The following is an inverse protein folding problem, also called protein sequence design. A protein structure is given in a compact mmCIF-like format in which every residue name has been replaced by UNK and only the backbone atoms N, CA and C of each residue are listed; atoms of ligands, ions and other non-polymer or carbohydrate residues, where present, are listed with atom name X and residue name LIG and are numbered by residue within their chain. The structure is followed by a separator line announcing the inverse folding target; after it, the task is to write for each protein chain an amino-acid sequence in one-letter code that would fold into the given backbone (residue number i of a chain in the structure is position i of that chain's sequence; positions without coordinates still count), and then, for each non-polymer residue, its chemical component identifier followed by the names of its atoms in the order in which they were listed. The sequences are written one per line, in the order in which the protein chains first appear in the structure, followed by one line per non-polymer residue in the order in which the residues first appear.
data_IF_922497157672
#
_entry.id   IF_922497157672
#
_cell.length_a   1.000
_cell.length_b   1.000
_cell.length_c   1.000
_cell.angle_alpha   90.00
_cell.angle_beta   90.00
_cell.angle_gamma   90.00
#
_symmetry.space_group_name_H-M   'P 1'
#
loop_
_entity.id
_entity.type
_entity.pdbx_description
1 polymer ?
2 polymer ?
3 non-polymer ?
4 non-polymer ?
5 water ?
#
# COMPACT_ATOMS: atom_id res chain seq x y z
N UNK A 7 6.91 -18.06 -5.53
CA UNK A 7 5.84 -17.30 -4.81
C UNK A 7 5.44 -17.93 -3.46
N UNK A 8 4.97 -17.11 -2.50
CA UNK A 8 4.48 -17.63 -1.22
C UNK A 8 3.11 -18.29 -1.34
N UNK A 9 2.89 -19.30 -0.49
CA UNK A 9 1.75 -20.21 -0.63
C UNK A 9 0.38 -19.53 -0.69
N UNK A 10 0.04 -18.73 0.31
CA UNK A 10 -1.26 -18.06 0.35
C UNK A 10 -1.57 -17.21 -0.90
N UNK A 11 -0.56 -17.01 -1.75
CA UNK A 11 -0.75 -16.36 -3.06
C UNK A 11 -0.14 -17.24 -4.17
N UNK A 12 -0.28 -18.55 -4.02
CA UNK A 12 0.22 -19.51 -5.01
C UNK A 12 -0.49 -19.33 -6.36
N UNK A 13 -1.77 -18.98 -6.31
CA UNK A 13 -2.58 -18.75 -7.50
C UNK A 13 -2.22 -17.50 -8.34
N UNK A 14 -1.43 -16.58 -7.78
CA UNK A 14 -1.12 -15.35 -8.52
C UNK A 14 -0.12 -15.62 -9.63
N UNK A 15 0.06 -14.62 -10.51
CA UNK A 15 0.92 -14.76 -11.67
C UNK A 15 2.37 -14.38 -11.34
N UNK A 16 3.20 -15.41 -11.14
CA UNK A 16 4.59 -15.25 -10.75
C UNK A 16 5.36 -14.31 -11.69
N UNK A 17 5.17 -14.49 -13.00
CA UNK A 17 5.83 -13.65 -14.00
C UNK A 17 5.39 -12.18 -13.96
N UNK A 18 4.17 -11.90 -13.52
CA UNK A 18 3.66 -10.51 -13.51
C UNK A 18 4.14 -9.70 -12.31
N UNK A 19 4.77 -10.35 -11.35
CA UNK A 19 5.02 -9.77 -10.05
C UNK A 19 6.49 -9.79 -9.61
N UNK A 20 6.93 -8.67 -9.01
CA UNK A 20 8.19 -8.62 -8.28
C UNK A 20 7.97 -8.99 -6.82
N UNK A 21 8.68 -10.02 -6.37
CA UNK A 21 8.60 -10.50 -4.99
C UNK A 21 9.67 -9.82 -4.12
N UNK A 22 9.33 -8.65 -3.59
CA UNK A 22 10.21 -7.94 -2.67
C UNK A 22 10.34 -8.72 -1.35
N UNK A 23 9.25 -9.35 -0.95
CA UNK A 23 9.22 -10.18 0.25
C UNK A 23 7.93 -10.98 0.26
N UNK A 24 7.79 -11.89 1.21
CA UNK A 24 6.53 -12.62 1.38
C UNK A 24 5.33 -11.72 1.77
N UNK A 25 5.59 -10.49 2.19
CA UNK A 25 4.52 -9.56 2.62
C UNK A 25 4.26 -8.49 1.56
N UNK A 26 4.98 -8.60 0.45
CA UNK A 26 5.25 -7.43 -0.34
C UNK A 26 5.52 -7.89 -1.78
N UNK A 27 4.52 -7.72 -2.66
CA UNK A 27 4.61 -8.09 -4.07
C UNK A 27 4.18 -6.94 -4.98
N UNK A 28 5.07 -6.55 -5.88
CA UNK A 28 4.78 -5.43 -6.75
C UNK A 28 4.46 -5.88 -8.18
N UNK A 29 3.51 -5.22 -8.83
CA UNK A 29 3.17 -5.55 -10.21
C UNK A 29 4.20 -4.94 -11.15
N UNK A 30 4.66 -5.71 -12.13
CA UNK A 30 5.59 -5.19 -13.12
C UNK A 30 4.85 -4.19 -13.98
N UNK A 31 5.54 -3.15 -14.39
CA UNK A 31 4.97 -2.05 -15.13
C UNK A 31 4.29 -2.43 -16.46
N UNK A 32 4.84 -3.45 -17.11
CA UNK A 32 4.32 -3.95 -18.38
C UNK A 32 3.00 -4.71 -18.26
N UNK A 33 2.59 -5.05 -17.02
CA UNK A 33 1.50 -5.99 -16.77
C UNK A 33 0.17 -5.38 -16.48
N UNK A 34 0.11 -4.04 -16.42
CA UNK A 34 -1.14 -3.40 -16.08
C UNK A 34 -2.24 -3.66 -17.11
N UNK A 35 -1.87 -3.74 -18.38
CA UNK A 35 -2.83 -3.80 -19.48
C UNK A 35 -3.49 -2.45 -19.74
N UNK A 36 -4.38 -2.41 -20.71
CA UNK A 36 -5.00 -1.17 -21.17
C UNK A 36 -6.55 -1.23 -21.01
N UNK A 37 -7.02 -2.06 -20.07
CA UNK A 37 -8.47 -2.15 -19.80
C UNK A 37 -9.00 -1.37 -18.58
N UNK A 38 -8.11 -0.63 -17.89
CA UNK A 38 -8.38 0.00 -16.59
C UNK A 38 -8.26 -1.05 -15.48
N UNK A 39 -9.14 -2.03 -15.48
CA UNK A 39 -9.17 -3.02 -14.42
C UNK A 39 -7.91 -3.88 -14.32
N UNK A 40 -7.40 -4.03 -13.11
CA UNK A 40 -6.18 -4.78 -12.91
C UNK A 40 -6.51 -6.24 -12.69
N UNK A 41 -6.05 -7.12 -13.60
CA UNK A 41 -6.21 -8.56 -13.37
C UNK A 41 -5.94 -8.92 -11.93
N UNK A 42 -6.92 -9.56 -11.32
CA UNK A 42 -6.78 -9.96 -9.95
C UNK A 42 -5.50 -10.71 -9.67
N UNK A 43 -5.05 -11.54 -10.59
CA UNK A 43 -3.90 -12.38 -10.30
C UNK A 43 -2.59 -11.63 -10.52
N UNK A 44 -2.72 -10.34 -10.83
CA UNK A 44 -1.60 -9.43 -10.96
C UNK A 44 -1.66 -8.24 -9.99
N UNK A 45 -2.74 -8.13 -9.22
CA UNK A 45 -2.87 -7.01 -8.29
C UNK A 45 -1.82 -7.17 -7.20
N UNK A 46 -1.23 -6.05 -6.78
CA UNK A 46 -0.16 -6.05 -5.77
C UNK A 46 -0.64 -6.51 -4.38
N UNK A 47 0.33 -6.83 -3.53
CA UNK A 47 0.05 -7.32 -2.19
C UNK A 47 0.90 -6.57 -1.21
N UNK A 48 0.26 -6.03 -0.19
CA UNK A 48 0.95 -5.34 0.90
C UNK A 48 0.22 -5.63 2.23
N UNK A 49 0.92 -6.33 3.10
CA UNK A 49 0.46 -6.75 4.41
C UNK A 49 1.40 -6.27 5.51
N UNK A 50 0.87 -5.53 6.49
CA UNK A 50 1.67 -5.01 7.59
C UNK A 50 2.08 -6.11 8.60
N UNK A 51 1.21 -7.07 8.86
CA UNK A 51 1.45 -8.11 9.87
C UNK A 51 1.21 -9.46 9.25
N UNK A 52 1.15 -10.50 10.08
CA UNK A 52 0.79 -11.84 9.63
C UNK A 52 -0.57 -11.93 8.93
N UNK A 53 -0.83 -13.07 8.30
CA UNK A 53 -2.02 -13.26 7.47
C UNK A 53 -2.89 -14.35 8.06
N UNK A 54 -4.23 -14.20 7.99
CA UNK A 54 -5.09 -15.23 8.55
C UNK A 54 -5.03 -16.50 7.72
N UNK A 55 -5.62 -17.59 8.22
CA UNK A 55 -5.62 -18.79 7.40
C UNK A 55 -6.85 -18.83 6.50
N UNK A 56 -6.84 -19.75 5.52
CA UNK A 56 -7.97 -19.94 4.57
C UNK A 56 -9.27 -20.33 5.25
N UNK A 57 -9.16 -20.98 6.40
CA UNK A 57 -10.32 -21.42 7.13
C UNK A 57 -11.35 -20.30 7.37
N UNK A 58 -10.91 -19.04 7.44
CA UNK A 58 -11.90 -17.95 7.63
C UNK A 58 -12.78 -17.71 6.42
N UNK A 59 -12.43 -18.32 5.29
CA UNK A 59 -13.25 -18.28 4.05
C UNK A 59 -14.22 -19.47 3.94
N UNK A 60 -14.04 -20.46 4.81
CA UNK A 60 -14.93 -21.62 4.87
C UNK A 60 -16.37 -21.14 4.85
N UNK A 61 -16.69 -20.24 5.78
CA UNK A 61 -18.05 -19.71 5.92
C UNK A 61 -18.00 -18.17 5.80
N UNK A 62 -18.00 -17.70 4.56
CA UNK A 62 -17.94 -16.26 4.26
C UNK A 62 -19.13 -15.51 4.83
N UNK A 63 -20.31 -16.08 4.66
CA UNK A 63 -21.50 -15.37 5.05
C UNK A 63 -21.71 -15.35 6.57
N UNK A 64 -20.95 -16.16 7.30
CA UNK A 64 -21.02 -16.14 8.76
C UNK A 64 -20.00 -15.23 9.44
N UNK A 65 -19.07 -14.69 8.65
CA UNK A 65 -18.11 -13.74 9.15
C UNK A 65 -18.83 -12.58 9.83
N UNK A 66 -18.34 -12.23 11.02
CA UNK A 66 -19.01 -11.23 11.86
C UNK A 66 -18.29 -9.89 11.88
N UNK A 67 -19.10 -8.84 12.03
CA UNK A 67 -18.62 -7.48 12.03
C UNK A 67 -19.33 -6.64 13.11
N UNK A 68 -18.57 -6.28 14.16
CA UNK A 68 -19.09 -5.52 15.29
C UNK A 68 -19.18 -4.05 14.90
N UNK A 69 -20.38 -3.51 14.90
CA UNK A 69 -20.59 -2.15 14.50
C UNK A 69 -20.97 -1.35 15.73
N UNK A 70 -20.03 -0.57 16.26
CA UNK A 70 -20.29 0.25 17.46
C UNK A 70 -20.26 1.73 17.10
N UNK A 71 -20.52 2.61 18.05
CA UNK A 71 -20.57 4.06 17.76
C UNK A 71 -21.81 4.51 17.02
N UNK A 72 -22.79 3.63 16.97
CA UNK A 72 -24.09 3.90 16.38
C UNK A 72 -25.10 3.86 17.51
N UNK A 73 -26.22 4.56 17.34
CA UNK A 73 -27.29 4.56 18.33
C UNK A 73 -27.80 3.17 18.70
N UNK A 74 -27.49 2.13 17.90
CA UNK A 74 -27.88 0.74 18.18
C UNK A 74 -26.79 -0.29 17.86
N UNK A 75 -25.73 -0.33 18.66
CA UNK A 75 -24.63 -1.22 18.31
C UNK A 75 -25.04 -2.67 18.17
N UNK A 76 -24.49 -3.33 17.16
CA UNK A 76 -24.72 -4.74 16.91
C UNK A 76 -23.53 -5.34 16.18
N UNK A 77 -23.20 -6.59 16.50
CA UNK A 77 -22.46 -7.43 15.60
C UNK A 77 -23.37 -7.94 14.47
N UNK A 78 -22.96 -7.72 13.21
CA UNK A 78 -23.67 -8.27 12.03
C UNK A 78 -22.86 -9.33 11.30
N UNK A 79 -23.54 -10.24 10.61
CA UNK A 79 -22.86 -11.19 9.75
C UNK A 79 -22.91 -10.69 8.29
N UNK A 80 -22.08 -11.26 7.43
CA UNK A 80 -22.03 -10.82 6.04
C UNK A 80 -23.39 -11.12 5.41
N UNK A 81 -23.96 -12.25 5.80
CA UNK A 81 -25.34 -12.58 5.46
C UNK A 81 -26.28 -11.39 5.68
N UNK A 82 -26.22 -10.76 6.85
CA UNK A 82 -27.15 -9.66 7.11
C UNK A 82 -26.77 -8.40 6.33
N UNK A 83 -25.49 -8.26 6.01
CA UNK A 83 -25.03 -7.06 5.35
C UNK A 83 -25.56 -7.04 3.93
N UNK A 84 -25.46 -8.20 3.27
CA UNK A 84 -26.09 -8.43 1.96
C UNK A 84 -27.56 -8.04 1.88
N UNK A 85 -28.28 -8.10 3.00
CA UNK A 85 -29.67 -7.70 2.97
C UNK A 85 -29.85 -6.19 2.97
N UNK A 86 -28.89 -5.44 3.50
CA UNK A 86 -29.11 -4.03 3.81
C UNK A 86 -28.89 -3.08 2.64
N UNK A 87 -28.06 -3.50 1.70
CA UNK A 87 -27.85 -2.68 0.53
C UNK A 87 -26.93 -3.34 -0.46
N UNK A 88 -26.72 -2.66 -1.57
CA UNK A 88 -25.77 -3.06 -2.57
C UNK A 88 -25.18 -1.84 -3.21
N UNK A 89 -23.85 -1.84 -3.31
CA UNK A 89 -23.12 -0.81 -4.02
C UNK A 89 -21.92 -1.40 -4.72
N UNK A 90 -21.63 -0.80 -5.86
CA UNK A 90 -20.42 -1.17 -6.63
C UNK A 90 -19.66 0.07 -6.98
N UNK A 91 -18.35 0.03 -6.84
CA UNK A 91 -17.52 1.16 -7.19
C UNK A 91 -16.17 0.72 -7.63
N UNK A 92 -15.67 1.44 -8.64
CA UNK A 92 -14.30 1.32 -9.12
C UNK A 92 -13.43 2.30 -8.35
N UNK A 93 -12.35 1.80 -7.77
CA UNK A 93 -11.38 2.65 -7.08
C UNK A 93 -9.95 2.25 -7.45
N UNK A 94 -9.01 3.14 -7.20
CA UNK A 94 -7.59 2.83 -7.27
C UNK A 94 -7.13 2.40 -5.91
N UNK A 95 -6.60 1.19 -5.79
CA UNK A 95 -5.97 0.70 -4.59
C UNK A 95 -4.47 0.89 -4.77
N UNK A 96 -3.85 1.68 -3.89
CA UNK A 96 -2.46 2.08 -4.02
C UNK A 96 -1.88 2.42 -2.70
N UNK A 97 -0.85 1.68 -2.35
CA UNK A 97 -0.16 1.88 -1.11
C UNK A 97 0.42 3.27 -1.01
N UNK A 98 0.60 3.77 0.20
CA UNK A 98 1.30 5.07 0.40
C UNK A 98 2.77 4.96 0.00
N UNK A 99 3.33 3.75 0.09
CA UNK A 99 4.71 3.49 -0.30
C UNK A 99 5.00 3.52 -1.79
N UNK A 100 4.01 3.28 -2.61
CA UNK A 100 4.24 3.29 -4.04
C UNK A 100 5.03 4.54 -4.37
N UNK A 101 6.23 4.31 -4.91
CA UNK A 101 7.12 5.39 -5.33
C UNK A 101 8.25 5.64 -4.34
N UNK A 102 8.33 4.85 -3.29
CA UNK A 102 9.38 5.05 -2.33
C UNK A 102 10.77 5.02 -2.96
N UNK A 103 11.01 4.12 -3.91
CA UNK A 103 12.31 4.09 -4.61
C UNK A 103 12.72 5.48 -5.04
N UNK A 104 11.79 6.24 -5.59
CA UNK A 104 12.09 7.57 -6.12
C UNK A 104 12.53 8.57 -5.06
N UNK A 105 11.98 8.45 -3.86
CA UNK A 105 12.50 9.20 -2.71
C UNK A 105 13.89 8.73 -2.31
N UNK A 106 14.16 7.43 -2.36
CA UNK A 106 15.49 6.92 -2.02
C UNK A 106 16.52 7.42 -3.04
N UNK A 107 16.15 7.45 -4.30
CA UNK A 107 16.99 8.07 -5.32
C UNK A 107 17.51 9.47 -4.93
N UNK A 108 16.72 10.27 -4.21
CA UNK A 108 17.09 11.67 -3.86
C UNK A 108 17.85 11.84 -2.54
N UNK A 109 18.13 10.77 -1.83
CA UNK A 109 18.84 10.89 -0.56
C UNK A 109 20.31 11.19 -0.86
N UNK A 110 20.84 12.24 -0.21
CA UNK A 110 22.24 12.67 -0.35
C UNK A 110 23.05 12.37 0.91
N UNK A 111 24.21 11.75 0.73
CA UNK A 111 25.17 11.57 1.83
C UNK A 111 24.72 10.58 2.88
N UNK A 112 24.60 11.04 4.12
CA UNK A 112 24.22 10.20 5.27
C UNK A 112 22.74 9.84 5.30
N UNK A 113 21.90 10.74 4.79
CA UNK A 113 20.46 10.49 4.62
C UNK A 113 20.18 9.05 4.20
N UNK A 114 19.41 8.33 5.01
CA UNK A 114 19.03 6.93 4.76
C UNK A 114 17.51 6.73 5.07
N UNK A 115 16.85 5.85 4.34
CA UNK A 115 15.40 5.60 4.50
C UNK A 115 15.07 4.14 4.37
N UNK A 116 14.21 3.64 5.25
CA UNK A 116 13.73 2.26 5.13
C UNK A 116 12.33 2.12 4.52
N UNK A 117 12.04 0.89 4.11
CA UNK A 117 10.79 0.54 3.49
C UNK A 117 10.96 -0.15 2.15
N UNK A 118 9.91 -0.82 1.72
CA UNK A 118 9.93 -1.44 0.41
C UNK A 118 10.20 -0.39 -0.67
N UNK A 119 11.22 -0.63 -1.51
CA UNK A 119 11.52 0.28 -2.62
C UNK A 119 10.56 0.10 -3.80
N UNK A 120 9.26 0.22 -3.55
CA UNK A 120 8.24 0.34 -4.60
C UNK A 120 8.61 1.38 -5.66
N UNK A 121 8.27 1.10 -6.91
CA UNK A 121 8.41 2.05 -8.00
C UNK A 121 7.02 2.55 -8.34
N UNK A 122 6.29 1.79 -9.16
CA UNK A 122 4.90 2.15 -9.51
C UNK A 122 3.88 1.00 -9.43
N UNK A 123 4.34 -0.21 -9.15
CA UNK A 123 3.46 -1.37 -9.17
C UNK A 123 2.74 -1.68 -7.88
N UNK A 124 2.78 -0.81 -6.88
CA UNK A 124 1.97 -1.02 -5.67
C UNK A 124 0.70 -0.22 -5.84
N UNK A 125 -0.02 -0.54 -6.92
CA UNK A 125 -1.21 0.17 -7.32
C UNK A 125 -1.97 -0.70 -8.31
N UNK A 126 -3.29 -0.68 -8.21
CA UNK A 126 -4.11 -1.37 -9.17
C UNK A 126 -5.43 -0.64 -9.18
N UNK A 127 -6.25 -0.90 -10.19
CA UNK A 127 -7.58 -0.35 -10.18
C UNK A 127 -8.59 -1.48 -10.23
N UNK A 128 -9.49 -1.54 -9.23
CA UNK A 128 -10.43 -2.65 -9.09
C UNK A 128 -11.83 -2.22 -8.84
N UNK A 129 -12.76 -3.13 -9.14
CA UNK A 129 -14.17 -2.86 -8.96
C UNK A 129 -14.58 -3.60 -7.75
N UNK A 130 -15.02 -2.88 -6.74
CA UNK A 130 -15.50 -3.53 -5.53
C UNK A 130 -17.00 -3.61 -5.56
N UNK A 131 -17.53 -4.66 -4.94
CA UNK A 131 -18.96 -4.74 -4.71
C UNK A 131 -19.29 -5.12 -3.28
N UNK A 132 -20.21 -4.36 -2.69
CA UNK A 132 -20.78 -4.76 -1.42
C UNK A 132 -21.78 -3.77 -0.85
N UNK A 133 -21.84 -3.68 0.46
CA UNK A 133 -22.81 -2.82 1.08
C UNK A 133 -22.15 -1.51 1.44
N UNK A 134 -22.87 -0.39 1.23
CA UNK A 134 -22.38 0.88 1.68
C UNK A 134 -22.52 1.03 3.19
N UNK A 135 -21.59 1.75 3.79
CA UNK A 135 -21.56 1.87 5.23
C UNK A 135 -22.68 2.77 5.71
N UNK A 136 -23.04 3.80 4.92
CA UNK A 136 -24.15 4.67 5.28
C UNK A 136 -25.44 3.87 5.49
N UNK A 137 -25.75 2.98 4.54
CA UNK A 137 -26.88 2.05 4.70
C UNK A 137 -26.74 1.30 6.03
N UNK A 138 -25.58 0.68 6.27
CA UNK A 138 -25.42 -0.14 7.48
C UNK A 138 -25.53 0.71 8.75
N UNK A 139 -25.10 1.95 8.68
CA UNK A 139 -25.15 2.82 9.84
C UNK A 139 -26.59 3.29 10.07
N UNK A 140 -27.29 3.68 9.00
CA UNK A 140 -28.68 4.12 9.09
C UNK A 140 -29.61 2.99 9.50
N UNK A 141 -29.26 1.77 9.09
CA UNK A 141 -29.94 0.59 9.59
C UNK A 141 -29.88 0.56 11.10
N UNK A 142 -28.77 1.00 11.69
CA UNK A 142 -28.57 0.96 13.13
C UNK A 142 -28.82 2.28 13.83
N UNK A 143 -29.65 3.14 13.24
CA UNK A 143 -30.19 4.29 13.96
C UNK A 143 -29.47 5.57 13.69
N UNK A 144 -28.38 5.48 12.94
CA UNK A 144 -27.55 6.62 12.63
C UNK A 144 -26.34 6.55 13.53
N UNK A 145 -25.40 7.46 13.33
CA UNK A 145 -24.18 7.47 14.13
C UNK A 145 -24.42 8.19 15.44
N UNK A 146 -23.70 7.81 16.50
CA UNK A 146 -23.77 8.50 17.80
C UNK A 146 -23.41 9.97 17.61
N UNK A 147 -24.07 10.85 18.35
CA UNK A 147 -23.86 12.29 18.19
C UNK A 147 -22.39 12.63 18.48
N UNK A 148 -21.82 13.53 17.69
CA UNK A 148 -20.41 13.91 17.82
C UNK A 148 -19.40 12.84 17.40
N UNK A 149 -19.83 11.85 16.60
CA UNK A 149 -18.85 10.99 15.94
C UNK A 149 -18.11 11.81 14.89
N UNK A 150 -16.81 11.57 14.81
CA UNK A 150 -15.94 12.35 13.92
C UNK A 150 -15.08 11.51 12.99
N UNK A 151 -14.98 10.20 13.23
CA UNK A 151 -14.22 9.29 12.40
C UNK A 151 -14.92 7.97 12.14
N UNK A 152 -14.53 7.32 11.04
CA UNK A 152 -14.83 5.93 10.80
C UNK A 152 -13.57 5.16 11.16
N UNK A 153 -13.68 4.21 12.08
CA UNK A 153 -12.51 3.46 12.54
C UNK A 153 -12.74 1.98 12.32
N UNK A 154 -11.92 1.32 11.51
CA UNK A 154 -12.09 -0.09 11.20
C UNK A 154 -10.94 -0.93 11.70
N UNK A 155 -11.20 -2.19 12.02
CA UNK A 155 -10.16 -3.09 12.60
C UNK A 155 -9.95 -4.40 11.82
N UNK A 156 -8.71 -4.70 11.49
CA UNK A 156 -8.36 -5.89 10.78
C UNK A 156 -8.60 -7.10 11.62
N UNK A 157 -9.00 -8.18 10.96
CA UNK A 157 -9.35 -9.41 11.63
C UNK A 157 -8.21 -10.33 11.99
N UNK A 158 -6.96 -9.96 11.69
CA UNK A 158 -5.84 -10.90 11.96
C UNK A 158 -5.80 -11.27 13.42
N UNK A 159 -5.55 -12.55 13.67
CA UNK A 159 -5.31 -13.01 15.02
C UNK A 159 -3.89 -12.64 15.34
N UNK A 160 -3.72 -11.79 16.33
CA UNK A 160 -2.39 -11.31 16.68
C UNK A 160 -1.64 -12.35 17.50
N UNK A 161 -0.35 -12.52 17.21
CA UNK A 161 0.35 -13.54 17.96
C UNK A 161 0.49 -13.08 19.40
N UNK A 162 0.41 -14.04 20.32
CA UNK A 162 0.47 -13.76 21.75
C UNK A 162 1.89 -13.37 22.10
N UNK A 163 2.03 -12.58 23.17
CA UNK A 163 3.34 -12.16 23.65
C UNK A 163 3.80 -10.79 23.19
N UNK A 164 2.89 -9.96 22.66
CA UNK A 164 3.21 -8.59 22.26
C UNK A 164 2.00 -7.70 22.45
N UNK A 165 2.21 -6.40 22.62
CA UNK A 165 1.10 -5.50 22.90
C UNK A 165 0.26 -5.31 21.66
N UNK A 166 -1.01 -5.73 21.70
CA UNK A 166 -1.90 -5.61 20.58
C UNK A 166 -1.85 -4.28 19.79
N UNK A 167 -1.73 -3.15 20.47
CA UNK A 167 -1.83 -1.84 19.81
C UNK A 167 -0.56 -1.49 19.01
N UNK A 168 0.46 -2.30 19.19
CA UNK A 168 1.68 -2.19 18.43
C UNK A 168 1.58 -2.80 17.04
N UNK A 169 0.67 -3.76 16.86
CA UNK A 169 0.55 -4.54 15.63
C UNK A 169 -0.84 -4.56 14.98
N UNK A 170 -1.89 -4.18 15.72
CA UNK A 170 -3.23 -4.24 15.14
C UNK A 170 -3.31 -3.26 14.00
N UNK A 171 -3.94 -3.70 12.92
CA UNK A 171 -4.14 -2.86 11.77
C UNK A 171 -5.52 -2.24 11.96
N UNK A 172 -5.54 -1.02 12.45
CA UNK A 172 -6.78 -0.40 12.79
C UNK A 172 -6.63 1.03 12.39
N UNK A 173 -7.43 1.49 11.45
CA UNK A 173 -7.20 2.82 10.89
C UNK A 173 -8.43 3.65 11.07
N UNK A 174 -8.25 4.94 11.17
CA UNK A 174 -9.37 5.85 11.28
C UNK A 174 -9.30 6.87 10.17
N UNK A 175 -10.44 7.19 9.59
CA UNK A 175 -10.53 8.28 8.64
C UNK A 175 -11.69 9.13 9.07
N UNK A 176 -11.82 10.35 8.51
CA UNK A 176 -12.95 11.21 8.83
C UNK A 176 -14.30 10.66 8.40
N UNK A 177 -15.27 10.88 9.27
CA UNK A 177 -16.68 10.58 8.99
C UNK A 177 -17.26 11.31 7.76
N UNK A 178 -16.51 12.21 7.13
CA UNK A 178 -16.99 12.83 5.88
C UNK A 178 -16.99 11.81 4.75
N UNK A 179 -16.27 10.71 4.95
CA UNK A 179 -16.24 9.61 4.03
C UNK A 179 -17.42 8.63 4.12
N UNK A 180 -18.22 8.69 5.15
CA UNK A 180 -19.31 7.71 5.30
C UNK A 180 -20.08 7.47 3.99
N UNK A 181 -20.45 8.54 3.31
CA UNK A 181 -21.20 8.40 2.07
C UNK A 181 -20.42 7.47 1.08
N UNK A 182 -19.09 7.57 1.00
CA UNK A 182 -18.36 6.76 0.00
C UNK A 182 -17.91 5.37 0.45
N UNK A 183 -17.96 5.11 1.74
CA UNK A 183 -17.27 3.93 2.25
C UNK A 183 -18.09 2.69 1.92
N UNK A 184 -17.38 1.59 1.69
CA UNK A 184 -17.99 0.32 1.29
C UNK A 184 -17.40 -0.82 2.08
N UNK A 185 -18.26 -1.71 2.57
CA UNK A 185 -17.84 -3.02 3.04
C UNK A 185 -18.13 -3.94 1.87
N UNK A 186 -17.07 -4.21 1.10
CA UNK A 186 -17.12 -5.07 -0.07
C UNK A 186 -16.87 -6.51 0.34
N UNK A 187 -17.61 -7.43 -0.26
CA UNK A 187 -17.38 -8.89 -0.13
C UNK A 187 -16.96 -9.49 -1.48
N UNK A 188 -16.95 -8.63 -2.50
CA UNK A 188 -16.66 -9.01 -3.88
C UNK A 188 -15.75 -8.03 -4.60
N UNK A 189 -14.81 -8.60 -5.36
CA UNK A 189 -13.87 -7.83 -6.14
C UNK A 189 -13.88 -8.35 -7.57
N UNK A 190 -13.94 -7.44 -8.53
CA UNK A 190 -13.90 -7.79 -9.96
C UNK A 190 -14.80 -8.96 -10.33
N UNK A 191 -16.03 -8.94 -9.82
CA UNK A 191 -17.00 -9.99 -10.08
C UNK A 191 -16.83 -11.33 -9.35
N UNK A 192 -15.79 -11.48 -8.53
CA UNK A 192 -15.56 -12.73 -7.75
C UNK A 192 -15.67 -12.49 -6.24
N UNK A 193 -16.13 -13.51 -5.51
CA UNK A 193 -15.97 -13.52 -4.06
C UNK A 193 -14.58 -13.03 -3.65
N UNK A 194 -14.50 -12.13 -2.67
CA UNK A 194 -13.22 -11.50 -2.33
C UNK A 194 -12.21 -12.54 -1.89
N UNK A 195 -11.00 -12.40 -2.39
CA UNK A 195 -9.92 -13.35 -2.13
C UNK A 195 -9.32 -13.17 -0.72
N UNK A 196 -8.61 -14.19 -0.24
CA UNK A 196 -7.94 -14.13 1.07
C UNK A 196 -6.83 -13.10 0.98
N UNK A 197 -6.01 -13.20 -0.07
CA UNK A 197 -4.93 -12.23 -0.29
C UNK A 197 -5.44 -10.80 -0.24
N UNK A 198 -6.62 -10.55 -0.79
CA UNK A 198 -7.11 -9.19 -0.85
C UNK A 198 -8.16 -8.90 0.22
N UNK A 199 -8.16 -9.69 1.29
CA UNK A 199 -8.94 -9.35 2.48
C UNK A 199 -10.38 -9.81 2.55
N UNK A 200 -10.71 -10.85 1.79
CA UNK A 200 -11.96 -11.54 1.96
C UNK A 200 -11.95 -12.16 3.34
N UNK A 201 -13.13 -12.40 3.91
CA UNK A 201 -14.41 -12.30 3.25
C UNK A 201 -15.03 -10.90 3.26
N UNK A 202 -14.38 -9.89 3.83
CA UNK A 202 -14.98 -8.58 3.86
C UNK A 202 -13.95 -7.49 3.98
N UNK A 203 -14.18 -6.37 3.28
CA UNK A 203 -13.18 -5.36 3.22
C UNK A 203 -13.75 -3.95 3.31
N UNK A 204 -13.24 -3.18 4.25
CA UNK A 204 -13.63 -1.78 4.29
C UNK A 204 -12.89 -1.15 3.14
N UNK A 205 -13.59 -0.36 2.35
CA UNK A 205 -12.99 0.28 1.21
C UNK A 205 -13.33 1.76 1.31
N UNK A 206 -12.27 2.56 1.41
CA UNK A 206 -12.37 3.98 1.58
C UNK A 206 -11.88 4.59 0.29
N UNK A 207 -12.83 5.02 -0.57
CA UNK A 207 -12.44 5.48 -1.89
C UNK A 207 -11.68 6.77 -1.85
N UNK A 208 -10.63 6.84 -2.68
CA UNK A 208 -9.74 8.00 -2.71
C UNK A 208 -8.57 8.01 -1.74
N UNK A 209 -8.49 7.00 -0.87
CA UNK A 209 -7.54 6.96 0.24
C UNK A 209 -6.47 5.87 0.02
N UNK A 210 -5.32 6.03 0.65
CA UNK A 210 -4.26 5.04 0.54
C UNK A 210 -4.63 3.64 1.02
N UNK A 211 -3.94 2.65 0.48
CA UNK A 211 -4.22 1.24 0.77
C UNK A 211 -4.34 0.92 2.24
N UNK A 212 -3.47 1.52 3.06
CA UNK A 212 -3.56 1.28 4.49
C UNK A 212 -4.97 1.48 5.04
N UNK A 213 -5.71 2.44 4.52
CA UNK A 213 -7.06 2.71 5.07
C UNK A 213 -8.17 1.71 4.69
N UNK A 214 -7.85 0.79 3.77
CA UNK A 214 -8.81 -0.16 3.27
C UNK A 214 -8.58 -1.47 4.01
N UNK A 215 -9.26 -1.63 5.14
CA UNK A 215 -8.98 -2.71 6.08
C UNK A 215 -9.40 -4.08 5.58
N UNK A 216 -8.42 -4.93 5.31
CA UNK A 216 -8.68 -6.31 4.92
C UNK A 216 -9.33 -7.05 6.08
N UNK A 217 -10.18 -8.02 5.76
CA UNK A 217 -10.90 -8.81 6.77
C UNK A 217 -11.44 -8.00 7.93
N UNK A 218 -12.16 -6.93 7.64
CA UNK A 218 -12.58 -6.01 8.68
C UNK A 218 -13.50 -6.73 9.68
N UNK A 219 -13.16 -6.67 10.96
CA UNK A 219 -13.95 -7.37 11.98
C UNK A 219 -14.68 -6.43 12.90
N UNK A 220 -14.39 -5.14 12.84
CA UNK A 220 -15.16 -4.18 13.60
C UNK A 220 -15.13 -2.89 12.82
N UNK A 221 -16.15 -2.07 12.99
CA UNK A 221 -16.13 -0.76 12.36
C UNK A 221 -16.87 0.18 13.29
N UNK A 222 -16.18 1.22 13.76
CA UNK A 222 -16.72 2.07 14.81
C UNK A 222 -16.81 3.52 14.37
N UNK A 223 -17.85 4.22 14.79
CA UNK A 223 -17.90 5.67 14.60
C UNK A 223 -17.38 6.31 15.87
N UNK A 224 -16.24 7.00 15.80
CA UNK A 224 -15.50 7.36 17.00
C UNK A 224 -15.31 8.86 17.04
N UNK A 225 -15.22 9.40 18.26
CA UNK A 225 -14.92 10.81 18.47
C UNK A 225 -13.42 11.08 18.27
N UNK A 226 -12.61 10.03 18.41
CA UNK A 226 -11.17 10.17 18.32
C UNK A 226 -10.58 9.13 17.37
N UNK A 227 -9.45 9.46 16.76
CA UNK A 227 -8.69 8.45 16.03
C UNK A 227 -8.25 7.33 16.99
N UNK A 228 -8.08 6.14 16.43
CA UNK A 228 -7.53 5.03 17.18
C UNK A 228 -6.12 5.37 17.59
N UNK A 229 -5.73 4.82 18.74
CA UNK A 229 -4.41 5.02 19.29
C UNK A 229 -3.48 3.88 18.89
N UNK A 230 -3.92 2.99 18.03
CA UNK A 230 -3.02 1.97 17.51
C UNK A 230 -1.76 2.59 16.91
N UNK A 231 -0.65 1.87 17.04
CA UNK A 231 0.61 2.37 16.51
C UNK A 231 0.45 2.78 15.05
N UNK A 232 -0.17 1.87 14.29
CA UNK A 232 -0.31 2.04 12.86
C UNK A 232 -1.04 3.32 12.45
N UNK A 233 -1.71 3.95 13.41
CA UNK A 233 -2.37 5.24 13.18
C UNK A 233 -1.65 6.37 13.89
N UNK A 234 -1.16 6.11 15.08
CA UNK A 234 -0.66 7.20 15.90
C UNK A 234 0.62 7.76 15.28
N UNK A 235 1.59 6.86 15.06
CA UNK A 235 2.91 7.26 14.63
C UNK A 235 3.34 6.71 13.25
N UNK A 236 2.74 5.61 12.82
CA UNK A 236 3.03 5.12 11.48
C UNK A 236 2.15 5.83 10.49
N UNK A 237 2.49 5.69 9.21
CA UNK A 237 1.67 6.24 8.15
C UNK A 237 1.40 7.73 8.37
N UNK A 238 2.45 8.42 8.80
CA UNK A 238 2.44 9.85 9.08
C UNK A 238 3.46 10.54 8.19
N UNK A 239 3.14 11.74 7.69
CA UNK A 239 4.07 12.52 6.85
C UNK A 239 4.96 13.48 7.66
N UNK A 240 6.25 13.16 7.73
CA UNK A 240 7.20 13.99 8.46
C UNK A 240 8.50 14.23 7.67
N UNK A 241 9.31 15.16 8.16
CA UNK A 241 10.57 15.49 7.50
C UNK A 241 11.62 14.41 7.81
N UNK A 242 12.68 14.35 7.00
CA UNK A 242 13.75 13.37 7.21
C UNK A 242 14.33 13.59 8.60
N UNK A 243 14.60 12.50 9.30
CA UNK A 243 15.15 12.59 10.64
C UNK A 243 14.13 12.84 11.71
N UNK A 244 12.88 13.14 11.35
CA UNK A 244 11.79 13.25 12.32
C UNK A 244 11.20 11.87 12.61
N UNK A 245 10.50 11.78 13.73
CA UNK A 245 9.78 10.59 14.10
C UNK A 245 8.31 10.92 13.84
N UNK A 246 7.49 9.91 13.54
CA UNK A 246 6.06 10.10 13.32
C UNK A 246 5.31 10.45 14.59
N UNK A 247 4.37 11.39 14.49
CA UNK A 247 3.55 11.79 15.62
C UNK A 247 2.17 12.26 15.17
N UNK A 248 1.12 12.08 16.03
CA UNK A 248 -0.26 12.29 15.65
C UNK A 248 -0.65 13.74 15.32
N UNK A 249 0.27 14.69 15.46
CA UNK A 249 0.02 16.06 14.93
C UNK A 249 0.38 16.17 13.46
N UNK A 250 1.17 15.23 12.94
CA UNK A 250 1.55 15.26 11.53
C UNK A 250 0.40 14.74 10.66
N UNK A 251 0.38 15.11 9.36
CA UNK A 251 -0.69 14.58 8.54
C UNK A 251 -0.55 13.09 8.41
N UNK A 252 -1.68 12.40 8.36
CA UNK A 252 -1.70 10.98 8.10
C UNK A 252 -1.95 10.75 6.61
N UNK A 253 -1.63 9.53 6.17
CA UNK A 253 -1.83 9.14 4.80
C UNK A 253 -3.30 8.84 4.59
N UNK A 254 -4.04 9.89 4.21
CA UNK A 254 -5.43 9.83 3.90
C UNK A 254 -5.70 9.98 2.39
N UNK A 255 -6.28 11.10 1.96
CA UNK A 255 -6.57 11.36 0.55
C UNK A 255 -5.33 11.15 -0.31
N UNK A 256 -5.49 10.36 -1.37
CA UNK A 256 -4.46 10.20 -2.44
C UNK A 256 -4.38 11.45 -3.31
N UNK A 257 -3.16 11.84 -3.70
CA UNK A 257 -2.97 12.98 -4.59
C UNK A 257 -2.92 12.54 -6.06
N UNK A 258 -3.05 13.52 -6.95
CA UNK A 258 -3.05 13.31 -8.38
C UNK A 258 -1.76 12.64 -8.85
N UNK A 259 -1.91 11.63 -9.70
CA UNK A 259 -0.78 10.82 -10.09
C UNK A 259 -1.02 10.19 -11.48
N UNK A 260 0.06 9.73 -12.09
CA UNK A 260 -0.02 8.96 -13.33
C UNK A 260 1.34 8.34 -13.62
N UNK A 261 1.38 7.29 -14.40
CA UNK A 261 2.64 6.89 -14.97
C UNK A 261 2.46 6.27 -16.31
N UNK A 262 3.55 6.18 -17.07
CA UNK A 262 3.52 5.50 -18.33
C UNK A 262 3.72 4.00 -18.05
N UNK A 263 2.95 3.17 -18.75
CA UNK A 263 2.98 1.73 -18.59
C UNK A 263 3.33 0.98 -19.87
N UNK A 264 3.08 1.63 -21.02
CA UNK A 264 3.43 1.05 -22.32
C UNK A 264 3.80 2.13 -23.34
N UNK A 265 4.82 1.88 -24.19
CA UNK A 265 5.71 0.71 -24.26
C UNK A 265 6.68 0.74 -23.11
N UNK A 266 7.17 -0.42 -22.68
CA UNK A 266 7.94 -0.41 -21.45
C UNK A 266 9.45 -0.41 -21.67
N UNK A 267 9.90 -0.75 -22.88
CA UNK A 267 11.33 -1.01 -23.09
C UNK A 267 11.82 -0.65 -24.50
N UNK A 268 11.23 -1.28 -25.53
CA UNK A 268 11.74 -1.19 -26.90
C UNK A 268 10.60 -1.00 -27.89
N UNK A 269 10.91 -0.50 -29.08
CA UNK A 269 9.91 -0.07 -30.08
C UNK A 269 10.55 0.24 -31.43
N UNK A 270 9.85 -0.04 -32.52
CA UNK A 270 10.38 0.25 -33.84
C UNK A 270 10.14 1.71 -34.20
N UNK A 271 11.04 2.26 -35.00
CA UNK A 271 10.89 3.64 -35.40
C UNK A 271 9.64 3.76 -36.25
N UNK A 272 8.92 4.85 -36.04
CA UNK A 272 7.66 5.09 -36.70
C UNK A 272 6.60 5.41 -35.67
N UNK A 273 5.36 5.00 -35.95
CA UNK A 273 4.26 5.24 -35.05
C UNK A 273 4.39 4.31 -33.85
N UNK A 274 4.18 4.89 -32.70
CA UNK A 274 4.31 4.21 -31.42
C UNK A 274 3.20 4.71 -30.54
N UNK A 275 2.44 3.79 -29.95
CA UNK A 275 1.32 4.17 -29.11
C UNK A 275 1.81 4.14 -27.68
N UNK A 276 1.87 5.31 -27.07
CA UNK A 276 2.36 5.43 -25.70
C UNK A 276 1.16 5.53 -24.76
N UNK A 277 1.03 4.61 -23.82
CA UNK A 277 -0.10 4.67 -22.89
C UNK A 277 0.29 4.49 -21.44
N UNK A 278 -0.65 4.84 -20.57
CA UNK A 278 -0.43 4.71 -19.12
C UNK A 278 -1.71 4.91 -18.36
N UNK A 279 -1.60 5.10 -17.06
CA UNK A 279 -2.75 5.25 -16.17
C UNK A 279 -2.65 6.56 -15.41
N UNK A 280 -3.79 7.20 -15.17
CA UNK A 280 -3.86 8.51 -14.50
C UNK A 280 -5.10 8.62 -13.62
N UNK A 281 -4.96 9.29 -12.47
CA UNK A 281 -6.10 9.53 -11.56
C UNK A 281 -5.88 10.68 -10.62
N UNK A 282 -6.94 11.28 -10.12
CA UNK A 282 -6.81 12.45 -9.26
C UNK A 282 -7.06 12.18 -7.77
N UNK A 283 -7.10 10.90 -7.39
CA UNK A 283 -7.32 10.51 -6.01
C UNK A 283 -8.76 10.71 -5.59
N UNK A 284 -9.04 11.79 -4.89
CA UNK A 284 -10.42 12.10 -4.51
C UNK A 284 -11.19 12.65 -5.68
N UNK A 285 -10.48 13.07 -6.73
CA UNK A 285 -11.12 13.69 -7.87
C UNK A 285 -10.86 12.91 -9.15
N UNK A 286 -11.73 13.07 -10.14
CA UNK A 286 -11.46 12.50 -11.46
C UNK A 286 -10.26 13.20 -12.08
N UNK A 287 -9.51 12.46 -12.91
CA UNK A 287 -8.45 13.03 -13.71
C UNK A 287 -9.09 13.81 -14.83
N UNK A 288 -8.68 15.05 -15.08
CA UNK A 288 -9.33 15.87 -16.09
C UNK A 288 -8.56 15.81 -17.41
N UNK A 289 -7.25 15.81 -17.33
CA UNK A 289 -6.43 15.83 -18.53
C UNK A 289 -5.07 15.20 -18.25
N UNK A 290 -4.38 14.78 -19.28
CA UNK A 290 -3.03 14.25 -19.14
C UNK A 290 -2.15 14.69 -20.31
N UNK A 291 -0.92 15.10 -20.01
CA UNK A 291 0.07 15.38 -21.04
C UNK A 291 1.19 14.35 -21.01
N UNK A 292 1.70 13.99 -22.18
CA UNK A 292 2.86 13.10 -22.30
C UNK A 292 4.04 13.82 -22.95
N UNK A 293 5.23 13.45 -22.48
CA UNK A 293 6.46 13.90 -23.08
C UNK A 293 7.31 12.69 -23.41
N UNK A 294 7.99 12.80 -24.55
CA UNK A 294 8.88 11.75 -25.03
C UNK A 294 10.34 12.12 -24.79
N UNK A 295 10.57 13.39 -24.49
CA UNK A 295 11.90 13.92 -24.27
C UNK A 295 12.07 14.31 -22.80
N UNK A 296 11.28 13.67 -21.95
CA UNK A 296 11.51 13.77 -20.53
C UNK A 296 11.24 15.13 -19.94
N UNK A 297 10.32 15.90 -20.51
CA UNK A 297 9.91 17.13 -19.87
C UNK A 297 9.95 18.35 -20.76
N UNK A 298 10.76 18.31 -21.81
CA UNK A 298 11.05 19.53 -22.58
C UNK A 298 9.83 19.89 -23.40
N UNK A 299 9.19 18.87 -23.94
CA UNK A 299 8.01 19.10 -24.76
C UNK A 299 6.83 18.25 -24.31
N UNK A 300 5.65 18.88 -24.30
CA UNK A 300 4.44 18.24 -23.82
C UNK A 300 3.38 18.21 -24.90
N UNK A 301 2.70 17.07 -25.01
CA UNK A 301 1.51 16.98 -25.84
C UNK A 301 0.34 16.41 -25.07
N UNK A 302 -0.85 16.90 -25.39
CA UNK A 302 -2.09 16.43 -24.79
C UNK A 302 -2.38 15.01 -25.21
N UNK A 303 -2.68 14.13 -24.25
CA UNK A 303 -2.98 12.75 -24.55
C UNK A 303 -4.49 12.55 -24.64
N UNK A 304 -4.89 11.34 -24.98
CA UNK A 304 -6.26 10.99 -25.26
C UNK A 304 -6.72 10.05 -24.19
N UNK A 305 -7.96 10.17 -23.71
CA UNK A 305 -8.48 9.14 -22.81
C UNK A 305 -8.89 7.89 -23.58
N UNK A 306 -8.57 6.74 -22.99
CA UNK A 306 -8.84 5.44 -23.58
C UNK A 306 -9.77 4.63 -22.67
N UNK A 307 -10.88 4.16 -23.23
CA UNK A 307 -11.84 3.35 -22.49
C UNK A 307 -12.83 4.21 -21.75
N UNK A 308 -13.68 3.58 -20.92
CA UNK A 308 -14.68 4.37 -20.22
C UNK A 308 -14.21 4.94 -18.88
N UNK A 309 -15.01 5.88 -18.40
CA UNK A 309 -14.84 6.56 -17.14
C UNK A 309 -15.51 5.81 -15.98
N UNK A 310 -14.76 5.00 -15.24
CA UNK A 310 -15.30 4.24 -14.11
C UNK A 310 -15.51 5.06 -12.82
N UNK A 311 -15.54 6.39 -12.91
CA UNK A 311 -15.86 7.24 -11.75
C UNK A 311 -14.67 7.98 -11.18
N UNK A 312 -14.97 8.95 -10.30
CA UNK A 312 -13.96 9.87 -9.75
C UNK A 312 -12.80 9.25 -8.98
N UNK A 313 -12.95 8.04 -8.44
CA UNK A 313 -11.89 7.41 -7.66
C UNK A 313 -11.19 6.34 -8.45
N UNK A 314 -11.46 6.27 -9.75
CA UNK A 314 -10.86 5.25 -10.60
C UNK A 314 -9.77 5.94 -11.40
N UNK A 315 -8.83 5.16 -11.94
CA UNK A 315 -7.91 5.72 -12.93
C UNK A 315 -8.43 5.62 -14.35
N UNK A 316 -7.96 6.51 -15.19
CA UNK A 316 -8.24 6.43 -16.61
C UNK A 316 -7.01 5.84 -17.28
N UNK A 317 -7.22 5.11 -18.34
CA UNK A 317 -6.12 4.89 -19.27
C UNK A 317 -6.08 6.06 -20.24
N UNK A 318 -4.87 6.51 -20.55
CA UNK A 318 -4.63 7.51 -21.59
C UNK A 318 -3.63 6.98 -22.61
N UNK A 319 -3.57 7.63 -23.76
CA UNK A 319 -2.62 7.21 -24.79
C UNK A 319 -2.27 8.38 -25.65
N UNK A 320 -1.05 8.32 -26.19
CA UNK A 320 -0.59 9.23 -27.21
C UNK A 320 -0.03 8.46 -28.40
N UNK A 321 -0.43 8.85 -29.60
CA UNK A 321 0.22 8.36 -30.82
C UNK A 321 1.39 9.30 -31.16
N UNK A 322 2.61 8.78 -31.06
CA UNK A 322 3.80 9.56 -31.42
C UNK A 322 4.43 8.90 -32.63
N UNK A 323 5.14 9.70 -33.42
CA UNK A 323 5.92 9.20 -34.56
C UNK A 323 7.37 9.44 -34.24
N UNK A 324 8.12 8.36 -34.08
CA UNK A 324 9.42 8.44 -33.47
C UNK A 324 10.54 8.02 -34.42
N UNK A 325 11.61 8.83 -34.42
CA UNK A 325 12.88 8.45 -35.01
C UNK A 325 13.67 7.54 -34.06
N UNK A 326 14.59 6.81 -34.62
CA UNK A 326 15.48 5.96 -33.84
C UNK A 326 16.20 6.77 -32.72
N UNK A 327 16.40 6.12 -31.57
CA UNK A 327 17.01 6.78 -30.40
C UNK A 327 16.49 6.32 -29.05
N UNK A 328 17.06 6.89 -27.98
CA UNK A 328 16.63 6.62 -26.59
C UNK A 328 15.74 7.73 -26.04
N UNK A 329 14.45 7.44 -25.87
CA UNK A 329 13.47 8.44 -25.42
C UNK A 329 13.26 8.35 -23.92
N UNK A 330 12.61 9.35 -23.36
CA UNK A 330 12.33 9.41 -21.93
C UNK A 330 10.86 9.79 -21.78
N UNK A 331 10.05 8.79 -21.48
CA UNK A 331 8.61 8.89 -21.50
C UNK A 331 8.07 9.28 -20.13
N UNK A 332 7.28 10.35 -20.07
CA UNK A 332 6.74 10.82 -18.81
C UNK A 332 5.34 11.33 -19.00
N UNK A 333 4.51 11.25 -17.96
CA UNK A 333 3.12 11.72 -18.00
C UNK A 333 2.83 12.72 -16.90
N UNK A 334 1.97 13.69 -17.15
CA UNK A 334 1.61 14.67 -16.14
C UNK A 334 0.13 14.95 -16.15
N UNK A 335 -0.51 14.62 -15.02
CA UNK A 335 -1.95 14.61 -14.88
C UNK A 335 -2.46 15.87 -14.13
N UNK A 336 -3.62 16.38 -14.56
CA UNK A 336 -4.38 17.40 -13.85
C UNK A 336 -5.74 16.80 -13.48
N UNK A 337 -6.18 16.94 -12.23
CA UNK A 337 -7.52 16.51 -11.86
C UNK A 337 -8.56 17.65 -12.07
N UNK A 338 -9.81 17.36 -11.71
CA UNK A 338 -10.93 18.21 -12.04
C UNK A 338 -10.93 19.55 -11.29
N UNK A 339 -10.30 19.61 -10.12
CA UNK A 339 -10.11 20.89 -9.42
C UNK A 339 -8.79 21.59 -9.77
N UNK A 340 -8.12 21.14 -10.82
CA UNK A 340 -6.93 21.84 -11.34
C UNK A 340 -5.60 21.52 -10.68
N UNK A 341 -5.50 20.40 -9.99
CA UNK A 341 -4.25 20.01 -9.35
C UNK A 341 -3.37 19.23 -10.31
N UNK A 342 -2.12 19.68 -10.50
CA UNK A 342 -1.18 19.03 -11.42
C UNK A 342 -0.11 18.27 -10.63
N UNK A 343 0.46 17.22 -11.23
CA UNK A 343 1.59 16.56 -10.60
C UNK A 343 2.79 17.51 -10.63
N UNK A 344 3.53 17.58 -9.53
CA UNK A 344 4.77 18.29 -9.64
C UNK A 344 5.80 17.44 -10.39
N UNK A 345 6.88 18.07 -10.81
CA UNK A 345 8.05 17.35 -11.33
C UNK A 345 8.56 16.31 -10.34
N UNK A 346 8.77 16.75 -9.10
CA UNK A 346 9.22 15.84 -8.04
C UNK A 346 8.49 16.21 -6.76
N UNK A 347 8.34 15.23 -5.88
CA UNK A 347 7.53 15.39 -4.70
C UNK A 347 8.46 15.72 -3.57
N UNK A 348 8.06 16.73 -2.79
CA UNK A 348 8.74 17.11 -1.55
C UNK A 348 9.09 15.87 -0.72
N UNK A 349 10.29 15.86 -0.17
CA UNK A 349 10.76 14.67 0.54
C UNK A 349 10.00 14.55 1.87
N UNK A 350 9.84 13.31 2.31
CA UNK A 350 9.34 13.00 3.65
C UNK A 350 10.04 11.72 4.17
N UNK A 351 10.18 11.63 5.49
CA UNK A 351 11.06 10.65 6.09
C UNK A 351 10.72 9.22 5.80
N UNK A 352 9.42 8.93 5.80
CA UNK A 352 8.89 7.59 5.65
C UNK A 352 8.81 7.20 4.17
N UNK A 353 8.59 8.20 3.30
CA UNK A 353 8.61 8.03 1.86
C UNK A 353 7.23 7.74 1.27
N UNK A 354 6.23 8.51 1.71
CA UNK A 354 4.89 8.27 1.32
C UNK A 354 4.48 9.27 0.28
N UNK A 355 3.62 8.82 -0.62
CA UNK A 355 2.83 9.70 -1.44
C UNK A 355 3.59 10.25 -2.60
N UNK A 356 4.58 9.50 -3.09
CA UNK A 356 5.34 10.00 -4.22
C UNK A 356 4.48 10.10 -5.45
N UNK A 357 4.45 11.29 -6.04
CA UNK A 357 3.67 11.56 -7.23
C UNK A 357 4.34 12.48 -8.28
N UNK A 358 5.67 12.53 -8.25
CA UNK A 358 6.42 13.30 -9.22
C UNK A 358 6.37 12.71 -10.63
N UNK A 359 6.31 13.57 -11.65
CA UNK A 359 6.32 13.10 -13.06
C UNK A 359 7.69 12.73 -13.65
N UNK A 360 8.78 13.31 -13.16
CA UNK A 360 10.10 12.96 -13.66
C UNK A 360 10.58 11.55 -13.19
N UNK A 361 10.59 11.30 -11.90
CA UNK A 361 11.17 10.07 -11.33
C UNK A 361 10.79 8.77 -12.08
N UNK A 362 9.47 8.54 -12.33
CA UNK A 362 9.02 7.30 -12.93
C UNK A 362 9.07 7.29 -14.48
N UNK A 363 9.92 8.12 -15.07
CA UNK A 363 10.06 8.16 -16.51
C UNK A 363 10.46 6.77 -17.04
N UNK A 364 9.89 6.37 -18.19
CA UNK A 364 10.29 5.15 -18.88
C UNK A 364 11.37 5.44 -19.94
N UNK A 365 12.39 4.57 -20.03
CA UNK A 365 13.43 4.73 -21.05
C UNK A 365 13.08 3.87 -22.23
N UNK A 366 12.88 4.49 -23.40
CA UNK A 366 12.47 3.74 -24.57
C UNK A 366 13.51 3.84 -25.68
N UNK A 367 14.14 2.69 -25.95
CA UNK A 367 14.99 2.53 -27.11
C UNK A 367 14.16 2.24 -28.33
N UNK A 368 14.01 3.25 -29.17
CA UNK A 368 13.38 3.09 -30.48
C UNK A 368 14.45 2.66 -31.48
N UNK A 369 14.36 1.42 -31.94
CA UNK A 369 15.43 0.80 -32.75
C UNK A 369 15.06 0.74 -34.24
N UNK B 3 33.74 -11.60 12.39
CA UNK B 3 34.19 -12.98 12.78
C UNK B 3 33.77 -13.32 14.22
N UNK B 4 33.97 -12.36 15.13
CA UNK B 4 33.58 -12.51 16.54
C UNK B 4 32.24 -11.82 16.86
N UNK B 5 32.04 -10.62 16.29
CA UNK B 5 30.84 -9.79 16.52
C UNK B 5 29.52 -10.39 16.02
N UNK B 6 29.58 -11.52 15.29
CA UNK B 6 28.39 -12.26 14.85
C UNK B 6 27.57 -12.78 16.02
N UNK B 7 28.16 -13.68 16.81
CA UNK B 7 27.46 -14.24 17.96
C UNK B 7 26.76 -13.17 18.82
N UNK B 8 27.30 -11.95 18.85
CA UNK B 8 26.66 -10.81 19.54
C UNK B 8 25.35 -10.42 18.86
N UNK B 9 25.40 -10.25 17.55
CA UNK B 9 24.20 -10.01 16.75
C UNK B 9 23.13 -11.06 17.01
N UNK B 10 23.55 -12.33 17.00
CA UNK B 10 22.66 -13.46 17.26
C UNK B 10 22.04 -13.38 18.66
N UNK B 11 22.83 -12.95 19.64
CA UNK B 11 22.31 -12.75 21.00
C UNK B 11 21.33 -11.57 20.98
N UNK B 12 21.73 -10.47 20.34
CA UNK B 12 20.85 -9.32 20.15
C UNK B 12 19.54 -9.76 19.50
N UNK B 13 19.63 -10.63 18.52
CA UNK B 13 18.46 -11.04 17.73
C UNK B 13 17.48 -11.91 18.50
N UNK B 14 18.02 -12.90 19.23
CA UNK B 14 17.19 -13.89 19.95
C UNK B 14 16.83 -13.50 21.39
N UNK B 15 17.76 -12.88 22.14
CA UNK B 15 17.50 -12.53 23.55
C UNK B 15 17.42 -11.01 23.79
N UNK B 16 18.54 -10.33 23.53
CA UNK B 16 18.79 -8.97 24.04
C UNK B 16 17.81 -7.87 23.58
N UNK B 17 17.21 -8.02 22.41
CA UNK B 17 16.35 -6.96 21.86
C UNK B 17 14.99 -6.93 22.55
N UNK B 18 14.40 -5.74 22.61
CA UNK B 18 13.10 -5.53 23.24
C UNK B 18 12.19 -4.72 22.29
N UNK B 19 11.14 -5.34 21.71
CA UNK B 19 10.85 -6.78 21.72
C UNK B 19 11.85 -7.55 20.87
N UNK B 20 11.89 -8.87 21.05
CA UNK B 20 12.88 -9.69 20.34
C UNK B 20 12.54 -9.79 18.85
N UNK B 21 13.56 -9.70 18.01
CA UNK B 21 13.36 -9.75 16.57
C UNK B 21 12.69 -11.07 16.15
N UNK B 22 13.18 -12.18 16.70
CA UNK B 22 12.66 -13.53 16.43
C UNK B 22 11.17 -13.66 16.67
N UNK B 23 10.62 -12.86 17.57
CA UNK B 23 9.18 -12.85 17.80
C UNK B 23 8.39 -12.36 16.58
N UNK B 24 8.97 -11.45 15.79
CA UNK B 24 8.32 -10.93 14.61
C UNK B 24 8.89 -11.53 13.30
N UNK B 25 10.18 -11.89 13.30
CA UNK B 25 10.85 -12.29 12.07
C UNK B 25 11.21 -13.77 12.00
N UNK B 26 11.33 -14.25 10.76
CA UNK B 26 11.78 -15.60 10.46
C UNK B 26 13.19 -15.50 9.92
N UNK B 27 14.07 -16.27 10.53
CA UNK B 27 15.46 -16.33 10.13
C UNK B 27 15.91 -17.77 10.43
N UNK B 28 16.20 -18.51 9.36
CA UNK B 28 16.39 -19.97 9.43
C UNK B 28 17.50 -20.31 10.39
N UNK B 29 18.62 -19.61 10.21
CA UNK B 29 19.84 -19.78 11.00
C UNK B 29 19.60 -19.66 12.49
N UNK B 30 18.72 -18.75 12.89
CA UNK B 30 18.43 -18.51 14.31
C UNK B 30 17.26 -19.37 14.83
N UNK B 31 16.78 -20.30 14.00
CA UNK B 31 15.54 -21.06 14.23
C UNK B 31 14.40 -20.14 14.67
N UNK B 32 14.39 -18.94 14.10
CA UNK B 32 13.35 -17.95 14.35
C UNK B 32 12.26 -18.20 13.35
N UNK B 33 11.02 -18.08 13.81
CA UNK B 33 9.84 -18.35 12.98
C UNK B 33 8.79 -17.23 13.10
N UNK B 34 9.24 -16.03 13.45
CA UNK B 34 8.34 -14.90 13.58
C UNK B 34 7.69 -14.61 12.24
N UNK B 35 6.40 -14.34 12.26
CA UNK B 35 5.60 -14.40 11.06
C UNK B 35 4.89 -13.07 10.80
N UNK B 36 5.28 -12.03 11.53
CA UNK B 36 4.63 -10.73 11.50
C UNK B 36 5.31 -9.80 10.52
N UNK B 37 6.63 -9.68 10.65
CA UNK B 37 7.42 -8.92 9.67
C UNK B 37 7.93 -9.86 8.59
N UNK B 38 8.64 -9.32 7.59
CA UNK B 38 9.11 -10.17 6.51
C UNK B 38 9.98 -11.32 6.96
N UNK B 39 9.76 -12.46 6.34
CA UNK B 39 10.69 -13.55 6.45
C UNK B 39 11.99 -13.03 5.85
N UNK B 40 13.02 -12.91 6.69
CA UNK B 40 14.25 -12.20 6.30
C UNK B 40 15.10 -12.98 5.29
N UNK B 41 14.95 -14.31 5.27
CA UNK B 41 15.60 -15.13 4.24
C UNK B 41 15.10 -14.74 2.85
N UNK B 42 13.81 -14.42 2.73
CA UNK B 42 13.21 -13.97 1.46
C UNK B 42 13.60 -12.51 1.14
N UNK B 43 13.70 -11.66 2.16
CA UNK B 43 14.15 -10.28 1.99
C UNK B 43 15.65 -10.20 1.64
N UNK B 44 16.42 -11.19 2.07
CA UNK B 44 17.90 -11.21 1.93
C UNK B 44 18.56 -9.83 1.94
N UNK B 45 18.32 -9.03 3.01
CA UNK B 45 18.76 -7.64 3.07
C UNK B 45 20.23 -7.49 3.37
N UNK B 46 20.84 -6.42 2.88
CA UNK B 46 22.24 -6.11 3.20
C UNK B 46 22.34 -5.49 4.58
N UNK B 47 23.55 -5.46 5.12
CA UNK B 47 23.83 -4.90 6.44
C UNK B 47 23.30 -3.48 6.59
N UNK B 48 23.43 -2.68 5.53
CA UNK B 48 23.03 -1.28 5.55
C UNK B 48 21.51 -1.17 5.71
N UNK B 49 20.78 -2.07 5.06
CA UNK B 49 19.33 -2.10 5.19
C UNK B 49 18.91 -2.41 6.62
N UNK B 50 19.47 -3.48 7.18
CA UNK B 50 19.19 -3.88 8.57
C UNK B 50 19.46 -2.71 9.53
N UNK B 51 20.69 -2.20 9.48
CA UNK B 51 21.15 -1.11 10.31
C UNK B 51 20.18 0.08 10.31
N UNK B 52 19.77 0.53 9.13
CA UNK B 52 18.87 1.69 9.01
C UNK B 52 17.49 1.40 9.58
N UNK B 53 17.00 0.19 9.33
CA UNK B 53 15.68 -0.21 9.82
C UNK B 53 15.66 -0.15 11.34
N UNK B 54 16.67 -0.75 11.96
CA UNK B 54 16.74 -0.81 13.41
C UNK B 54 17.07 0.55 14.02
N UNK B 55 17.80 1.39 13.31
CA UNK B 55 18.10 2.73 13.82
C UNK B 55 16.89 3.69 13.68
N UNK B 56 16.43 3.88 12.45
CA UNK B 56 15.36 4.84 12.16
C UNK B 56 13.96 4.37 12.54
N UNK B 57 13.77 3.06 12.59
CA UNK B 57 12.45 2.49 12.80
C UNK B 57 11.69 2.37 11.50
N UNK B 58 10.68 1.52 11.54
CA UNK B 58 9.88 1.17 10.37
C UNK B 58 8.63 0.46 10.90
N UNK B 59 7.45 0.95 10.53
CA UNK B 59 6.22 0.39 11.04
C UNK B 59 6.26 0.21 12.54
N UNK B 60 6.11 -1.04 13.02
CA UNK B 60 6.06 -1.34 14.45
C UNK B 60 7.43 -1.35 15.13
N UNK B 61 8.50 -1.34 14.34
CA UNK B 61 9.83 -1.10 14.87
C UNK B 61 9.90 0.41 15.09
N UNK B 62 10.17 0.83 16.34
CA UNK B 62 10.35 2.26 16.58
C UNK B 62 11.80 2.64 16.39
N UNK B 63 12.03 3.94 16.23
CA UNK B 63 13.38 4.51 16.23
C UNK B 63 14.13 3.95 17.43
N UNK B 64 15.28 3.34 17.21
CA UNK B 64 16.03 2.74 18.32
C UNK B 64 16.37 3.75 19.43
N UNK B 65 16.29 3.32 20.67
CA UNK B 65 16.58 4.19 21.81
C UNK B 65 17.28 3.47 22.96
N UNK B 66 16.95 2.20 23.16
CA UNK B 66 17.58 1.38 24.20
C UNK B 66 18.52 0.34 23.58
N UNK B 67 19.54 0.80 22.86
CA UNK B 67 20.54 -0.08 22.22
C UNK B 67 21.66 0.73 21.54
N UNK B 68 22.92 0.41 21.85
CA UNK B 68 24.09 1.17 21.35
C UNK B 68 24.55 0.68 19.98
N UNK B 69 25.40 1.48 19.34
CA UNK B 69 25.76 1.30 17.93
C UNK B 69 26.57 0.04 17.66
N UNK B 70 27.50 -0.29 18.56
CA UNK B 70 28.27 -1.53 18.41
C UNK B 70 27.32 -2.72 18.32
N UNK B 71 26.20 -2.62 19.04
CA UNK B 71 25.15 -3.65 19.03
C UNK B 71 24.40 -3.70 17.67
N UNK B 72 23.92 -2.54 17.22
CA UNK B 72 23.21 -2.39 15.95
C UNK B 72 24.03 -2.95 14.78
N UNK B 73 25.29 -2.57 14.72
CA UNK B 73 26.15 -3.03 13.66
C UNK B 73 26.39 -4.54 13.77
N UNK B 74 26.37 -5.05 15.00
CA UNK B 74 26.51 -6.48 15.22
C UNK B 74 25.32 -7.22 14.61
N UNK B 75 24.12 -6.77 14.97
CA UNK B 75 22.89 -7.39 14.44
C UNK B 75 22.75 -7.18 12.93
N UNK B 76 23.14 -6.00 12.45
CA UNK B 76 23.19 -5.73 11.02
C UNK B 76 24.18 -6.66 10.29
N UNK B 77 25.29 -6.99 10.93
CA UNK B 77 26.28 -7.90 10.34
C UNK B 77 25.77 -9.33 10.32
N UNK B 78 25.21 -9.77 11.44
CA UNK B 78 24.68 -11.11 11.58
C UNK B 78 23.59 -11.40 10.58
N UNK B 79 22.56 -10.55 10.54
CA UNK B 79 21.39 -10.80 9.71
C UNK B 79 21.77 -10.88 8.25
N UNK B 80 22.37 -9.80 7.76
CA UNK B 80 22.79 -9.69 6.37
C UNK B 80 23.63 -10.88 5.90
N UNK B 81 24.46 -11.39 6.81
CA UNK B 81 25.31 -12.54 6.51
C UNK B 81 24.51 -13.83 6.35
N UNK B 82 23.70 -14.17 7.36
CA UNK B 82 23.02 -15.49 7.42
C UNK B 82 21.72 -15.59 6.61
N UNK B 83 21.18 -14.46 6.16
CA UNK B 83 19.90 -14.45 5.46
C UNK B 83 19.97 -15.32 4.21
N UNK B 84 19.26 -16.45 4.22
CA UNK B 84 19.23 -17.38 3.10
C UNK B 84 20.54 -18.14 2.90
N UNK B 85 21.07 -18.74 3.97
CA UNK B 85 22.28 -19.59 3.89
C UNK B 85 21.92 -21.02 3.51
X LIG C 1 -5.58 -4.71 6.18
X LIG C 1 -5.15 -5.60 7.10
X LIG C 1 -6.05 -6.19 7.90
X LIG C 1 -3.86 -5.90 7.24
X LIG C 1 -2.88 -5.36 6.49
X LIG C 1 -1.59 -5.75 6.71
X LIG C 1 -2.39 -3.76 4.66
X LIG C 1 -2.84 -2.40 4.26
X LIG C 1 -4.20 -2.51 3.58
X LIG C 1 -5.12 -3.20 4.45
X LIG C 1 -3.25 -4.39 5.47
X LIG C 1 -4.69 -4.09 5.36
X LIG C 1 -1.97 -1.65 3.30
X LIG C 1 -0.77 -0.67 3.95
X LIG C 1 -2.21 -1.71 1.99
X LIG C 1 -1.33 -0.80 0.91
X LIG C 1 -3.33 -2.50 1.36
X LIG C 1 -4.07 -3.21 2.35
X LIG C 1 -2.82 -3.46 0.29
X LIG C 1 -3.87 -4.29 -0.21
X LIG C 1 -3.56 -5.55 -1.18
X LIG C 1 -4.90 -6.23 -1.38
X LIG C 1 -3.03 -4.87 -2.40
X LIG C 1 -2.58 -6.44 -0.43
X LIG C 1 0.14 0.59 2.07
X LIG C 1 -0.57 2.26 2.16
X LIG D 1 11.58 -5.88 12.04
X LIG D 1 10.77 -4.74 9.00
X LIG D 1 14.86 -6.11 11.12
X LIG D 1 12.45 -6.58 15.26
X LIG D 1 8.26 -6.23 12.88
X LIG D 1 12.63 -5.50 10.37
X LIG D 1 12.09 -5.06 9.19
X LIG D 1 13.15 -4.98 8.19
X LIG D 1 14.28 -5.36 8.80
X LIG D 1 13.97 -5.69 10.17
X LIG D 1 15.67 -5.44 8.15
X LIG D 1 13.02 -4.51 6.73
X LIG D 1 13.36 -3.01 6.74
X LIG D 1 13.02 -2.28 5.47
X LIG D 1 11.96 -2.56 4.83
X LIG D 1 13.79 -1.37 5.08
X LIG D 1 13.33 -6.28 12.99
X LIG D 1 14.59 -6.26 12.44
X LIG D 1 15.56 -6.42 13.51
X LIG D 1 14.89 -6.57 14.66
X LIG D 1 13.48 -6.47 14.35
X LIG D 1 17.08 -6.48 13.33
X LIG D 1 15.50 -6.79 16.09
X LIG D 1 16.47 -5.63 16.42
X LIG D 1 10.54 -6.37 13.74
X LIG D 1 11.11 -6.56 14.99
X LIG D 1 10.07 -6.49 15.98
X LIG D 1 8.91 -6.59 15.32
X LIG D 1 9.18 -6.39 13.90
X LIG D 1 10.28 -6.92 17.46
X LIG D 1 7.52 -6.72 15.98
X LIG D 1 7.31 -5.52 16.93
X LIG D 1 9.79 -5.52 11.10
X LIG D 1 8.53 -5.79 11.61
X LIG D 1 7.54 -5.51 10.60
X LIG D 1 8.33 -5.05 9.38
X LIG D 1 9.71 -5.08 9.80
X LIG D 1 6.00 -5.66 10.68
X LIG D 1 7.75 -4.62 8.02
X LIG D 1 7.26 -3.18 8.15
X LIG D 1 6.98 -2.50 6.82
X LIG D 1 6.46 -1.33 6.81
X LIG D 1 7.27 -3.13 5.75
#
# INVERSE_FOLDING_TARGET
SKETKPLPDYVAWKDADALIVHSDKTLETKRSEFGTSIITPEEKLYIRNNVNTPPESILADRDGWKVEISGVKEPRTLTVAELKTLGLVTAATVLQCSGNGRKYFKDQLTGDQKMSGTPWTVGAAGCVIWSGVPLKAVVDALGGPAEGARFITGTGGEELPAGLDPKLLVVERSVPISNLDNVILAWEMNGRPLSLAHGGPLRMVVPGYSGVNNIKYVKAVAMTEVETDAKIQKTSYRVHALGEKGSPDQPSVWEQPVKSWITTPHEAAKAGQVQIAGVAFGGMNACKSVEVSVDGGQTWQEAEFIGPDLGRFAWRVFALSADLARGTYTLVSRATDTEGNVQPEETEMNGAGYGHNGWRAPAVKLTVA
MEEDKLALGREIFLERSEPQCALCHTLADAEAVGEVGPNLDELKPDAERVNTAVTNGIGPMPANEILTDEEIEAVALYVSTVAGKAKNSSSVDKLAAALEHHHHHH
MSS N1 C2 N2 N3 C4 O4 N5 C6 C7 N8 C9 C10 C1' S1' C2' S2' C3' O3' C4' O4' P O1P O2P O3P MOM1 OM1
HEC FE CHA CHB CHC CHD NA C1A C2A C3A C4A CMA CAA CBA CGA O1A O2A NB C1B C2B C3B C4B CMB CAB CBB NC C1C C2C C3C C4C CMC CAC CBC ND C1D C2D C3D C4D CMD CAD CBD CGD O1D O2D
#
